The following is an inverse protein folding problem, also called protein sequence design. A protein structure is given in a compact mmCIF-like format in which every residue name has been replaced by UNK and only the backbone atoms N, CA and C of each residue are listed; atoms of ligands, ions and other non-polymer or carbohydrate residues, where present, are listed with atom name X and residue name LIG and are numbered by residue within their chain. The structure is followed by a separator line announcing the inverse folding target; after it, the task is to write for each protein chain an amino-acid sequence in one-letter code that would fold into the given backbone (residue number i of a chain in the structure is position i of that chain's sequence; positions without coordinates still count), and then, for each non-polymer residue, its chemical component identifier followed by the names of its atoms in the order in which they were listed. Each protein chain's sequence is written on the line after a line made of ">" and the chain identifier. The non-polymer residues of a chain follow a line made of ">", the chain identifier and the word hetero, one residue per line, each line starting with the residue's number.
data_IF_510970839648
#
_entry.id   IF_510970839648
#
_cell.length_a   1.000
_cell.length_b   1.000
_cell.length_c   1.000
_cell.angle_alpha   90.00
_cell.angle_beta   90.00
_cell.angle_gamma   90.00
#
_symmetry.space_group_name_H-M   'P 1'
#
loop_
_entity.id
_entity.type
_entity.pdbx_description
1 polymer ?
#
# COMPACT_ATOMS: atom_id res chain seq x y z
N UNK A 1 -10.11 13.83 -50.19
CA UNK A 1 -11.60 13.54 -50.56
C UNK A 1 -11.07 12.69 -49.81
N UNK A 2 -11.97 12.42 -47.89
CA UNK A 2 -12.08 11.36 -47.30
C UNK A 2 -13.19 10.45 -47.99
N UNK A 3 -12.41 9.03 -48.11
CA UNK A 3 -13.48 7.96 -48.84
C UNK A 3 -14.30 8.10 -47.25
N UNK A 4 -15.52 7.74 -48.03
CA UNK A 4 -16.14 7.35 -47.01
C UNK A 4 -16.90 6.05 -47.08
N UNK A 5 -16.19 4.68 -46.35
CA UNK A 5 -16.20 3.16 -46.42
C UNK A 5 -17.52 3.00 -46.47
N UNK A 6 -17.91 2.64 -47.31
CA UNK A 6 -19.41 2.08 -47.66
C UNK A 6 -19.06 0.89 -46.28
N UNK A 7 -20.70 0.76 -45.45
CA UNK A 7 -20.62 0.25 -44.34
C UNK A 7 -21.19 -1.48 -45.08
N UNK A 8 -20.47 -1.85 -45.93
CA UNK A 8 -21.44 -2.96 -46.25
C UNK A 8 -21.27 -4.03 -45.00
N UNK A 9 -22.89 -4.26 -45.07
CA UNK A 9 -22.97 -5.35 -43.19
C UNK A 9 -22.42 -6.38 -43.62
N UNK A 10 -22.46 -6.96 -44.87
CA UNK A 10 -21.78 -8.43 -45.28
C UNK A 10 -19.91 -8.38 -44.90
N UNK A 11 -19.62 -7.29 -45.18
CA UNK A 11 -18.44 -7.03 -44.92
C UNK A 11 -18.12 -6.90 -43.59
N UNK A 12 -19.01 -6.56 -43.00
CA UNK A 12 -18.84 -6.17 -41.31
C UNK A 12 -19.19 -7.48 -40.60
N UNK A 13 -20.07 -8.13 -40.97
CA UNK A 13 -20.33 -9.69 -40.55
C UNK A 13 -18.87 -10.82 -40.77
N UNK A 14 -18.20 -10.58 -42.20
CA UNK A 14 -17.04 -11.12 -42.20
C UNK A 14 -15.75 -10.97 -41.53
N UNK A 15 -16.20 -9.30 -41.65
CA UNK A 15 -14.63 -9.03 -40.31
C UNK A 15 -14.59 -9.73 -39.16
N UNK A 16 -16.28 -9.24 -38.28
CA UNK A 16 -16.38 -9.77 -37.19
C UNK A 16 -15.93 -11.35 -37.21
N UNK A 17 -16.62 -12.35 -37.85
CA UNK A 17 -16.21 -13.63 -37.98
C UNK A 17 -15.13 -13.85 -37.80
N UNK A 18 -13.93 -13.36 -39.18
CA UNK A 18 -12.60 -13.64 -38.78
C UNK A 18 -11.69 -13.05 -37.74
N UNK A 19 -12.36 -11.79 -36.99
CA UNK A 19 -11.48 -11.46 -35.91
C UNK A 19 -12.02 -12.28 -34.73
N UNK A 20 -12.94 -13.10 -34.61
CA UNK A 20 -13.59 -13.69 -33.27
C UNK A 20 -13.14 -15.43 -33.55
N UNK A 21 -12.34 -15.78 -34.59
CA UNK A 21 -11.57 -17.11 -34.65
C UNK A 21 -9.81 -16.22 -34.53
N UNK A 22 -9.55 -14.94 -34.21
CA UNK A 22 -8.32 -14.56 -33.87
C UNK A 22 -7.99 -15.49 -32.40
N UNK A 23 -6.99 -16.00 -31.88
CA UNK A 23 -6.40 -16.60 -30.46
C UNK A 23 -6.24 -15.00 -29.69
N UNK A 24 -6.56 -15.36 -28.31
CA UNK A 24 -7.11 -14.00 -27.70
C UNK A 24 -4.75 -13.74 -26.73
N UNK A 25 -4.81 -12.61 -26.80
CA UNK A 25 -3.49 -12.59 -26.05
C UNK A 25 -3.37 -13.29 -24.79
N UNK A 26 -2.22 -14.17 -24.96
CA UNK A 26 -2.39 -15.29 -23.76
C UNK A 26 -1.06 -14.29 -23.07
N UNK A 27 -0.18 -13.89 -23.26
CA UNK A 27 1.38 -13.40 -22.57
C UNK A 27 1.14 -11.86 -22.79
N UNK A 28 1.14 -11.45 -21.65
CA UNK A 28 1.56 -10.17 -20.92
C UNK A 28 2.99 -9.28 -21.97
N UNK A 29 3.00 -8.23 -21.87
CA UNK A 29 4.09 -7.42 -21.94
C UNK A 29 5.41 -7.30 -20.96
N UNK A 30 6.13 -7.25 -20.66
CA UNK A 30 7.16 -7.35 -20.20
C UNK A 30 7.15 -5.82 -19.61
N UNK A 31 7.01 -5.33 -18.26
CA UNK A 31 6.78 -3.88 -18.14
C UNK A 31 8.18 -3.15 -16.94
N UNK A 32 8.49 -4.42 -16.52
CA UNK A 32 9.65 -4.13 -15.46
C UNK A 32 9.87 -5.20 -14.21
N UNK A 33 10.94 -4.51 -13.74
CA UNK A 33 11.63 -5.18 -12.84
C UNK A 33 11.88 -4.78 -11.41
N UNK A 34 11.87 -5.55 -10.36
CA UNK A 34 11.95 -4.85 -9.06
C UNK A 34 13.26 -4.98 -8.46
N UNK A 35 13.73 -4.35 -7.53
CA UNK A 35 14.70 -4.43 -6.53
C UNK A 35 14.54 -6.11 -6.05
N UNK A 36 13.40 -6.62 -5.67
CA UNK A 36 13.65 -7.87 -5.51
C UNK A 36 13.64 -9.03 -6.34
N UNK A 37 13.76 -8.52 -7.38
CA UNK A 37 13.74 -9.59 -9.01
C UNK A 37 12.77 -10.30 -9.50
N UNK A 38 11.74 -9.34 -8.85
CA UNK A 38 10.14 -9.95 -9.52
C UNK A 38 9.71 -9.28 -10.95
N UNK A 39 9.44 -9.94 -12.00
CA UNK A 39 9.01 -9.46 -13.14
C UNK A 39 7.53 -9.36 -13.50
N UNK A 40 7.46 -7.82 -13.60
CA UNK A 40 5.88 -7.66 -13.58
C UNK A 40 5.94 -6.98 -15.39
N UNK A 41 3.79 -8.07 -15.80
CA UNK A 41 3.44 -8.24 -16.89
C UNK A 41 1.98 -7.29 -16.93
N UNK A 42 1.87 -6.77 -18.47
CA UNK A 42 0.62 -6.20 -18.23
C UNK A 42 0.05 -6.51 -19.97
N UNK A 43 -1.32 -7.02 -19.73
CA UNK A 43 -2.32 -7.28 -21.40
C UNK A 43 -2.24 -5.84 -21.29
N UNK A 44 -2.66 -4.80 -22.04
CA UNK A 44 -3.68 -3.53 -22.37
C UNK A 44 -4.77 -3.70 -22.64
N UNK A 45 -5.71 -3.33 -21.64
CA UNK A 45 -7.32 -3.33 -21.86
C UNK A 45 -7.85 -2.97 -23.60
N UNK A 46 -8.57 -4.17 -23.81
CA UNK A 46 -9.37 -4.17 -25.62
C UNK A 46 -10.82 -4.20 -24.94
N UNK A 47 -10.94 -2.78 -25.42
CA UNK A 47 -12.67 -2.17 -25.26
C UNK A 47 -13.52 -2.77 -26.25
N UNK A 48 -13.32 -3.43 -27.12
CA UNK A 48 -13.91 -3.98 -28.64
C UNK A 48 -14.24 -5.22 -27.81
N UNK A 49 -13.62 -6.19 -26.92
CA UNK A 49 -13.82 -7.60 -26.65
C UNK A 49 -14.53 -7.36 -25.12
N UNK A 50 -14.83 -5.77 -24.77
CA UNK A 50 -15.02 -6.01 -23.76
C UNK A 50 -14.81 -5.74 -22.16
N UNK A 51 -12.94 -6.06 -22.30
CA UNK A 51 -12.11 -5.87 -21.51
C UNK A 51 -11.79 -4.38 -21.23
N UNK A 52 -12.18 -3.58 -20.56
CA UNK A 52 -11.90 -2.20 -20.24
C UNK A 52 -10.86 -1.98 -18.89
N UNK A 53 -10.66 -2.82 -18.23
CA UNK A 53 -9.14 -2.35 -17.48
C UNK A 53 -8.08 -3.33 -17.75
N UNK A 54 -6.86 -2.99 -17.77
CA UNK A 54 -5.72 -3.56 -18.31
C UNK A 54 -5.53 -4.85 -17.21
N UNK A 55 -4.93 -5.84 -17.55
CA UNK A 55 -4.91 -7.55 -16.69
C UNK A 55 -3.77 -7.33 -16.38
N UNK A 56 -2.91 -7.25 -15.30
CA UNK A 56 -1.74 -7.26 -14.47
C UNK A 56 -1.46 -8.56 -13.71
N UNK A 57 -0.08 -8.74 -13.74
CA UNK A 57 0.30 -9.88 -12.88
C UNK A 57 1.82 -9.51 -12.59
N UNK A 58 2.19 -10.98 -11.93
CA UNK A 58 3.89 -10.82 -11.36
C UNK A 58 4.11 -12.19 -11.99
N UNK A 59 5.32 -12.40 -11.68
CA UNK A 59 6.45 -13.70 -11.93
C UNK A 59 7.56 -13.49 -10.87
N UNK A 60 7.34 -14.21 -9.92
CA UNK A 60 8.60 -14.19 -8.52
C UNK A 60 9.76 -14.80 -8.89
N UNK A 61 10.41 -14.21 -8.40
CA UNK A 61 11.69 -14.78 -8.88
C UNK A 61 12.20 -16.38 -8.43
N UNK A 62 11.56 -16.82 -7.46
CA UNK A 62 11.64 -18.47 -6.96
C UNK A 62 9.77 -18.69 -7.06
N UNK A 63 9.76 -19.48 -8.04
CA UNK A 63 8.28 -19.70 -7.87
C UNK A 63 7.74 -20.64 -7.45
N UNK A 64 8.10 -20.88 -5.94
CA UNK A 64 7.60 -21.70 -5.23
C UNK A 64 7.22 -20.37 -3.81
N UNK A 65 7.69 -19.43 -3.86
CA UNK A 65 7.60 -18.65 -2.54
C UNK A 65 6.32 -17.75 -3.07
N UNK A 66 5.25 -17.77 -2.18
CA UNK A 66 4.06 -17.41 -2.14
C UNK A 66 3.85 -16.21 -1.38
N UNK A 67 4.77 -15.92 -0.23
CA UNK A 67 4.69 -15.37 0.52
C UNK A 67 6.05 -13.87 0.22
N UNK A 68 6.61 -13.75 -0.83
CA UNK A 68 7.72 -12.79 -0.86
C UNK A 68 6.77 -11.38 -0.74
N UNK A 69 7.27 -10.42 -0.22
CA UNK A 69 7.27 -8.97 0.08
C UNK A 69 7.22 -8.39 -1.38
N UNK A 70 6.24 -7.55 -1.63
CA UNK A 70 5.85 -6.97 -2.77
C UNK A 70 6.09 -5.44 -2.45
N UNK A 71 6.67 -4.30 -3.00
CA UNK A 71 7.13 -3.10 -3.10
C UNK A 71 5.99 -1.93 -3.08
N UNK A 72 5.71 -1.23 -2.21
CA UNK A 72 4.30 -0.66 -2.00
C UNK A 72 3.83 -0.01 -3.25
N UNK A 73 4.62 0.40 -4.12
CA UNK A 73 5.02 1.25 -6.10
C UNK A 73 4.08 0.13 -6.57
N UNK A 74 4.49 -0.96 -6.45
CA UNK A 74 4.30 -2.01 -7.74
C UNK A 74 3.31 -2.97 -6.89
N UNK A 75 2.91 -2.85 -5.55
CA UNK A 75 1.38 -3.29 -5.17
C UNK A 75 0.46 -2.55 -5.81
N UNK A 76 0.93 -1.18 -5.58
CA UNK A 76 -0.47 0.14 -6.08
C UNK A 76 -0.73 0.00 -7.79
N UNK A 77 0.37 -0.54 -8.84
CA UNK A 77 0.51 -0.47 -9.64
C UNK A 77 -0.35 -1.62 -9.82
N UNK A 78 -0.39 -3.30 -9.68
CA UNK A 78 -0.55 -4.64 -10.04
C UNK A 78 -2.40 -4.39 -9.41
N UNK A 79 -2.71 -3.43 -8.14
CA UNK A 79 -4.05 -3.62 -7.92
C UNK A 79 -4.88 -2.09 -8.38
N UNK A 80 -4.30 -1.39 -9.71
CA UNK A 80 -4.79 -0.71 -10.51
C UNK A 80 -4.69 0.62 -9.87
N UNK A 81 -3.94 1.00 -8.88
CA UNK A 81 -4.28 2.35 -8.24
C UNK A 81 -3.43 3.41 -8.98
N UNK A 82 -2.27 3.10 -9.51
CA UNK A 82 -2.21 3.50 -10.12
C UNK A 82 -2.03 3.30 -11.56
N UNK A 83 -1.88 4.00 -12.55
CA UNK A 83 -2.02 3.76 -14.37
C UNK A 83 -0.87 3.04 -14.92
N UNK A 84 0.51 4.30 -14.42
CA UNK A 84 2.03 4.49 -14.85
C UNK A 84 3.07 3.51 -13.90
N UNK A 85 3.17 2.49 -14.43
CA UNK A 85 4.55 1.59 -14.00
C UNK A 85 5.44 2.49 -12.99
N UNK A 86 5.65 1.88 -11.77
CA UNK A 86 6.61 2.82 -10.83
C UNK A 86 8.38 3.08 -11.56
N UNK A 87 8.41 4.30 -11.29
CA UNK A 87 10.06 4.61 -11.93
C UNK A 87 11.28 3.81 -11.33
N UNK A 88 12.38 3.65 -11.77
CA UNK A 88 13.48 3.08 -10.43
C UNK A 88 13.67 4.16 -9.73
N UNK A 89 13.95 4.89 -10.10
CA UNK A 89 14.09 6.35 -8.97
C UNK A 89 13.03 6.58 -8.44
N UNK A 90 12.21 6.75 -8.56
CA UNK A 90 11.12 7.12 -7.48
C UNK A 90 11.56 5.99 -6.58
N UNK A 91 11.37 4.98 -6.78
CA UNK A 91 11.56 3.37 -5.75
C UNK A 91 12.67 3.77 -4.89
N UNK A 92 13.62 3.65 -5.71
CA UNK A 92 14.95 4.36 -4.70
C UNK A 92 15.02 5.76 -3.94
N UNK A 93 14.15 6.54 -4.70
CA UNK A 93 14.08 7.62 -3.47
C UNK A 93 13.30 6.94 -2.17
N UNK A 94 12.19 6.39 -2.36
CA UNK A 94 10.95 5.62 -1.41
C UNK A 94 11.78 4.58 -0.45
N UNK A 95 12.61 4.24 -1.06
CA UNK A 95 13.66 3.20 -0.16
C UNK A 95 14.66 4.34 0.65
N UNK A 96 15.14 4.84 -0.04
CA UNK A 96 15.87 5.69 1.09
C UNK A 96 15.51 6.61 2.15
N UNK A 97 13.83 6.68 1.72
CA UNK A 97 12.91 7.45 2.93
C UNK A 97 12.60 6.75 4.05
N UNK A 98 12.47 5.47 3.41
CA UNK A 98 12.03 4.13 4.17
C UNK A 98 13.03 3.75 5.42
N UNK A 99 14.26 4.10 4.89
CA UNK A 99 15.17 3.17 5.44
C UNK A 99 15.31 4.67 6.81
N UNK A 100 15.49 5.83 6.29
CA UNK A 100 15.26 6.55 7.41
C UNK A 100 14.68 7.26 8.51
N UNK A 101 13.25 6.99 7.70
CA UNK A 101 12.34 6.70 9.30
C UNK A 101 12.59 5.80 9.82
N UNK A 102 12.99 4.10 8.97
CA UNK A 102 13.17 3.19 10.09
C UNK A 102 14.28 3.35 11.52
N UNK A 103 15.05 4.07 10.99
CA UNK A 103 16.56 5.03 11.93
C UNK A 103 15.42 5.85 13.12
N UNK A 104 14.88 6.81 12.25
CA UNK A 104 14.00 7.85 13.23
C UNK A 104 13.49 7.50 14.32
N UNK A 105 12.86 6.16 14.04
CA UNK A 105 11.71 5.72 14.38
C UNK A 105 11.84 4.64 15.57
N UNK A 106 13.68 4.18 15.54
CA UNK A 106 14.38 3.25 16.60
C UNK A 106 14.98 4.25 17.88
N UNK A 107 15.37 5.29 17.80
CA UNK A 107 15.91 6.38 17.85
C UNK A 107 14.88 6.97 19.03
N UNK A 108 13.68 7.53 18.27
CA UNK A 108 12.54 7.70 19.50
C UNK A 108 12.20 6.66 20.29
N UNK A 109 12.23 5.64 19.83
CA UNK A 109 11.42 4.42 20.49
C UNK A 109 12.07 4.02 21.68
N UNK A 110 13.72 4.07 21.59
CA UNK A 110 14.77 4.07 22.40
C UNK A 110 14.61 5.31 23.50
N UNK A 111 14.28 6.68 22.97
CA UNK A 111 14.32 7.93 23.82
C UNK A 111 12.86 7.94 24.36
N UNK A 112 12.11 7.17 24.17
CA UNK A 112 10.78 6.82 24.70
C UNK A 112 11.07 5.95 25.84
N UNK A 113 11.64 4.90 25.43
CA UNK A 113 12.07 3.77 26.63
C UNK A 113 12.83 4.30 27.72
N UNK A 114 13.66 5.05 27.68
CA UNK A 114 14.41 5.72 28.15
C UNK A 114 13.94 6.90 29.36
N UNK A 115 13.05 7.37 28.94
CA UNK A 115 12.49 8.45 29.57
C UNK A 115 11.01 7.95 30.17
N UNK A 116 9.93 7.35 29.46
CA UNK A 116 9.63 5.74 30.73
C UNK A 116 9.89 5.45 31.62
N UNK A 117 11.23 4.47 32.20
CA UNK A 117 12.14 4.31 32.18
C UNK A 117 12.25 5.32 33.31
N UNK A 118 12.72 6.51 33.55
CA UNK A 118 13.01 7.31 34.31
C UNK A 118 11.60 7.93 35.12
N UNK A 119 10.56 8.28 34.29
CA UNK A 119 9.16 8.72 34.68
C UNK A 119 8.94 7.37 35.54
N UNK A 120 8.51 6.39 35.05
CA UNK A 120 8.25 5.58 36.04
C UNK A 120 9.20 5.48 37.58
N UNK A 121 10.52 5.78 37.35
CA UNK A 121 11.39 5.85 38.63
C UNK A 121 10.66 7.33 39.84
N UNK A 122 10.65 8.24 38.90
CA UNK A 122 9.92 9.76 39.53
C UNK A 122 8.58 9.04 39.94
N UNK A 123 7.71 8.24 39.24
CA UNK A 123 6.27 8.30 39.85
C UNK A 123 5.96 7.10 40.83
N UNK A 124 7.37 6.39 41.10
CA UNK A 124 7.43 5.84 42.51
C UNK A 124 7.37 6.14 43.73
N UNK A 125 8.33 7.69 43.39
CA UNK A 125 8.30 8.66 44.71
C UNK A 125 6.75 9.02 45.07
N UNK A 126 6.07 9.43 44.07
CA UNK A 126 4.58 10.00 44.46
C UNK A 126 3.58 8.60 44.41
N UNK A 127 3.22 8.47 45.88
CA UNK A 127 2.25 7.23 46.08
C UNK A 127 1.03 7.67 44.72
N UNK A 128 0.44 6.30 44.71
CA UNK A 128 -0.41 5.94 43.89
C UNK A 128 -1.72 6.65 43.84
N UNK A 129 -1.68 7.96 43.92
CA UNK A 129 -2.82 8.50 43.74
C UNK A 129 -2.86 9.15 42.51
N UNK A 130 -3.51 9.27 41.79
CA UNK A 130 -3.95 9.28 40.09
C UNK A 130 -4.34 10.41 39.78
N UNK A 131 -5.40 10.86 40.73
CA UNK A 131 -6.32 11.90 40.43
C UNK A 131 -6.32 13.22 41.43
N UNK A 132 -6.07 14.59 41.22
CA UNK A 132 -5.95 15.68 41.76
C UNK A 132 -6.92 15.66 43.13
N UNK A 133 -6.56 15.32 44.47
CA UNK A 133 -7.25 15.42 45.69
C UNK A 133 -7.64 17.15 45.66
N UNK A 134 -8.55 17.13 45.96
CA UNK A 134 -9.19 18.54 46.43
C UNK A 134 -9.70 18.48 47.84
N UNK A 135 -9.05 19.45 48.63
CA UNK A 135 -8.89 19.67 49.91
C UNK A 135 -10.07 20.05 50.76
N UNK A 136 -10.95 20.94 49.85
CA UNK A 136 -12.67 21.07 49.49
C UNK A 136 -13.76 20.44 49.90
N UNK A 137 -13.82 18.63 49.15
CA UNK A 137 -14.31 17.72 48.70
C UNK A 137 -14.27 16.74 50.21
N UNK A 138 -15.26 16.50 51.02
CA UNK A 138 -15.51 14.96 51.21
C UNK A 138 -14.86 13.68 50.45
N UNK A 139 -14.27 12.84 50.71
CA UNK A 139 -13.77 11.51 50.07
C UNK A 139 -14.55 10.63 50.77
N UNK A 140 -15.81 10.19 52.05
CA UNK A 140 -16.28 9.68 52.37
C UNK A 140 -17.19 10.54 52.66
N UNK A 141 -18.61 10.78 52.40
CA UNK A 141 -19.38 11.41 53.29
C UNK A 141 -19.96 11.13 54.41
N UNK A 142 -20.06 12.41 55.26
CA UNK A 142 -20.62 11.96 57.04
C UNK A 142 -19.48 11.74 57.87
N UNK A 143 -18.05 11.51 57.07
CA UNK A 143 -17.18 11.81 57.88
C UNK A 143 -16.11 13.44 57.52
N UNK A 144 -16.76 14.60 58.68
CA UNK A 144 -15.77 15.75 58.16
C UNK A 144 -14.63 15.63 58.34
N UNK A 145 -13.68 15.96 57.67
CA UNK A 145 -12.13 16.31 57.97
C UNK A 145 -12.27 17.04 59.11
N UNK A 146 -11.71 16.24 60.29
CA UNK A 146 -10.81 17.29 61.37
C UNK A 146 -9.94 18.37 60.98
N UNK A 147 -10.31 18.97 61.06
CA UNK A 147 -9.34 20.51 61.12
C UNK A 147 -8.42 20.58 62.37
N UNK A 148 -7.27 20.13 62.41
CA UNK A 148 -6.00 20.37 63.55
C UNK A 148 -6.33 21.80 63.12
#
# INVERSE_FOLDING_TARGET
>A
MAQQQGRSILAMIFRNFIQSLKPRKIRGDLVGTDYFGNRYFEIPANPQIGKRKPSRWFEPKVKEDFDQEIPAEWEAWLRGRRSIPPEEEEVLRNLAAMKQKKENAKEIALRETSANEQNILEQEIKGMESFPKHDEYETMPGKGQEKK
#
